data_IF_021679080504
#
_entry.id   IF_021679080504
#
_cell.length_a   1.000
_cell.length_b   1.000
_cell.length_c   1.000
_cell.angle_alpha   90.00
_cell.angle_beta   90.00
_cell.angle_gamma   90.00
#
_symmetry.space_group_name_H-M   'P 1'
#
loop_
_entity.id
_entity.type
_entity.pdbx_description
1 polymer ?
#
# COMPACT_ATOMS: atom_id res chain seq x y z
N UNK A 1 -1.71 20.07 69.10
CA UNK A 1 -0.88 20.52 69.06
C UNK A 1 -0.24 19.88 67.53
N UNK A 2 0.34 18.66 67.94
CA UNK A 2 0.91 17.83 66.78
C UNK A 2 -0.44 17.50 65.84
N UNK A 3 -1.41 16.61 66.02
CA UNK A 3 -2.74 16.31 64.97
C UNK A 3 -2.68 17.37 63.97
N UNK A 4 -2.91 18.69 64.25
CA UNK A 4 -3.28 19.72 63.59
C UNK A 4 -1.97 20.01 62.52
N UNK A 5 -0.67 19.51 63.21
CA UNK A 5 0.30 19.70 61.87
C UNK A 5 0.36 18.98 60.96
N UNK A 6 0.12 17.52 61.28
CA UNK A 6 0.06 16.70 60.42
C UNK A 6 -1.16 16.57 59.64
N UNK A 7 -2.11 16.78 60.08
CA UNK A 7 -3.30 17.05 58.88
C UNK A 7 -2.69 18.50 58.03
N UNK A 8 -2.41 19.37 58.06
CA UNK A 8 -1.55 20.75 57.70
C UNK A 8 -0.82 19.87 56.15
N UNK A 9 0.18 19.40 56.58
CA UNK A 9 1.29 19.07 56.06
C UNK A 9 0.58 18.04 54.98
N UNK A 10 -0.41 16.84 55.09
CA UNK A 10 -1.08 15.96 54.26
C UNK A 10 -1.92 16.46 53.34
N UNK A 11 -2.62 17.80 53.87
CA UNK A 11 -2.99 18.64 52.66
C UNK A 11 -2.01 19.30 51.93
N UNK A 12 -1.31 19.82 52.28
CA UNK A 12 -0.24 20.89 51.30
C UNK A 12 0.71 19.44 50.16
N UNK A 13 0.57 18.32 51.19
CA UNK A 13 1.14 17.40 49.91
C UNK A 13 0.02 16.76 49.07
N UNK A 14 -1.05 16.80 49.51
CA UNK A 14 -2.82 16.42 48.73
C UNK A 14 -2.78 16.99 47.55
N UNK A 15 -2.60 18.30 47.93
CA UNK A 15 -2.74 19.23 46.53
C UNK A 15 -1.46 19.38 46.27
N UNK A 16 -0.15 19.70 45.54
CA UNK A 16 0.79 19.13 45.77
C UNK A 16 0.84 18.06 44.65
N UNK A 17 0.22 16.70 45.06
CA UNK A 17 0.31 15.25 44.48
C UNK A 17 -0.79 15.96 43.36
N UNK A 18 -1.75 16.32 43.54
CA UNK A 18 -2.81 16.98 42.52
C UNK A 18 -2.22 17.88 41.70
N UNK A 19 -1.76 19.10 41.79
CA UNK A 19 -1.13 19.63 40.89
C UNK A 19 -0.27 19.15 39.79
N UNK A 20 0.33 18.06 40.64
CA UNK A 20 1.34 17.41 39.80
C UNK A 20 0.74 16.23 38.24
N UNK A 21 -0.55 15.68 38.94
CA UNK A 21 -1.15 14.88 38.48
C UNK A 21 -2.10 15.23 37.25
N UNK A 22 -2.39 16.96 37.97
CA UNK A 22 -3.03 17.77 36.55
C UNK A 22 -1.87 18.48 35.65
N UNK A 23 -0.96 18.71 35.95
CA UNK A 23 0.17 19.22 35.03
C UNK A 23 0.51 17.84 34.00
N UNK A 24 0.58 16.56 34.34
CA UNK A 24 1.27 15.61 33.56
C UNK A 24 -0.04 14.94 32.21
N UNK A 25 -1.41 14.98 33.13
CA UNK A 25 -2.56 14.51 32.12
C UNK A 25 -3.03 15.97 31.31
N UNK A 26 -3.06 17.30 31.73
CA UNK A 26 -3.80 18.78 31.23
C UNK A 26 -2.96 19.88 30.47
N UNK A 27 -1.09 20.11 31.07
CA UNK A 27 -0.40 20.67 30.61
C UNK A 27 0.74 19.90 29.84
N UNK A 28 1.28 19.18 30.41
CA UNK A 28 2.67 18.99 30.07
C UNK A 28 1.97 18.14 28.74
N UNK A 29 1.28 17.42 28.49
CA UNK A 29 0.79 16.76 26.65
C UNK A 29 0.77 18.27 26.01
N UNK A 30 0.45 19.03 26.14
CA UNK A 30 0.44 20.56 25.15
C UNK A 30 1.89 20.55 24.04
N UNK A 31 2.50 20.46 25.01
CA UNK A 31 4.44 20.84 24.93
C UNK A 31 4.74 19.42 23.80
N UNK A 32 5.46 19.55 22.60
CA UNK A 32 6.30 18.68 21.66
C UNK A 32 7.57 18.27 22.50
N UNK A 33 7.97 19.11 22.92
CA UNK A 33 9.65 17.62 23.65
C UNK A 33 8.76 17.05 24.55
N UNK A 34 7.72 16.78 25.05
CA UNK A 34 7.47 15.87 26.19
C UNK A 34 6.81 14.24 25.21
N UNK A 35 7.06 14.65 23.76
CA UNK A 35 6.96 13.36 22.82
C UNK A 35 8.12 12.88 22.71
N UNK A 36 8.23 11.70 22.37
CA UNK A 36 9.34 11.12 22.32
C UNK A 36 9.11 9.61 21.16
N UNK A 37 10.36 8.98 20.36
CA UNK A 37 10.05 8.19 19.50
C UNK A 37 9.79 6.72 20.05
N UNK A 38 9.75 5.98 19.36
CA UNK A 38 9.08 4.52 20.09
C UNK A 38 9.75 3.67 20.86
N UNK A 39 11.38 4.04 19.96
CA UNK A 39 12.26 2.95 20.42
C UNK A 39 12.82 4.18 21.74
N UNK A 40 12.67 5.30 22.09
CA UNK A 40 12.73 5.76 23.23
C UNK A 40 12.05 6.16 24.28
N UNK A 41 10.69 5.51 24.03
CA UNK A 41 9.74 5.37 25.43
C UNK A 41 9.99 4.53 25.99
N UNK A 42 9.56 4.53 27.33
CA UNK A 42 9.75 3.71 28.45
C UNK A 42 8.80 2.59 28.23
N UNK A 43 8.33 2.73 27.68
CA UNK A 43 6.98 1.58 27.35
C UNK A 43 7.54 0.84 25.97
N UNK A 44 8.41 0.77 25.30
CA UNK A 44 8.63 0.52 23.99
C UNK A 44 8.45 -1.02 23.37
N UNK A 45 8.67 -1.84 24.62
CA UNK A 45 8.07 -2.78 24.58
C UNK A 45 6.49 -2.91 24.26
N UNK A 46 5.50 -2.17 24.69
CA UNK A 46 4.36 -2.53 24.36
C UNK A 46 4.00 -1.43 23.02
N UNK A 47 5.06 -0.84 22.44
CA UNK A 47 4.44 0.07 21.52
C UNK A 47 4.64 -0.84 20.21
N UNK A 48 6.10 -1.84 20.42
CA UNK A 48 6.12 -2.77 19.18
C UNK A 48 5.74 -4.37 19.04
N UNK A 49 4.65 -4.30 19.73
CA UNK A 49 3.52 -4.92 19.72
C UNK A 49 2.87 -5.76 18.19
N UNK A 50 3.31 -5.84 17.28
CA UNK A 50 2.97 -6.39 16.00
C UNK A 50 3.93 -7.55 15.39
N UNK A 51 3.64 -8.29 14.43
CA UNK A 51 4.02 -9.54 13.86
C UNK A 51 5.33 -9.29 13.14
N UNK A 52 6.22 -9.26 13.34
CA UNK A 52 7.66 -9.07 12.74
C UNK A 52 7.69 -9.06 10.93
N UNK A 53 7.57 -7.81 10.63
CA UNK A 53 7.76 -7.86 9.14
C UNK A 53 6.19 -7.72 8.48
N UNK A 54 5.38 -7.70 8.91
CA UNK A 54 3.91 -6.94 8.73
C UNK A 54 3.20 -6.02 9.22
N UNK A 55 2.12 -5.60 8.21
CA UNK A 55 1.69 -4.00 8.78
C UNK A 55 -0.32 -4.53 8.94
N UNK A 56 -0.66 -3.03 8.53
CA UNK A 56 -2.09 -3.28 9.09
C UNK A 56 -3.29 -3.87 7.78
N UNK A 57 -3.65 -4.48 7.69
CA UNK A 57 -3.96 -5.26 6.86
C UNK A 57 -5.51 -4.91 6.20
N UNK A 58 -6.27 -4.00 5.12
CA UNK A 58 -7.04 -3.59 4.30
C UNK A 58 -8.65 -4.31 4.47
N UNK A 59 -9.04 -3.86 4.48
CA UNK A 59 -10.34 -4.67 4.27
C UNK A 59 -10.39 -5.32 2.79
N UNK A 60 -10.98 -6.31 2.89
CA UNK A 60 -10.34 -7.30 1.70
C UNK A 60 -11.93 -8.20 1.60
N UNK A 61 -12.16 -8.53 0.16
CA UNK A 61 -13.45 -9.71 0.16
C UNK A 61 -12.66 -11.19 -0.07
N UNK A 62 -11.45 -11.25 0.39
CA UNK A 62 -11.11 -13.31 0.58
C UNK A 62 -9.84 -12.41 1.69
N UNK A 63 -10.24 -13.41 2.17
CA UNK A 63 -9.21 -13.85 3.80
C UNK A 63 -8.75 -14.58 3.93
N UNK A 64 -7.36 -15.13 4.73
CA UNK A 64 -6.81 -16.81 5.38
C UNK A 64 -7.32 -16.63 6.95
N UNK A 65 -8.26 -17.45 7.11
CA UNK A 65 -8.18 -18.01 8.58
C UNK A 65 -7.24 -19.25 8.55
N UNK A 66 -7.33 -19.43 9.83
CA UNK A 66 -6.16 -20.26 10.57
C UNK A 66 -6.71 -22.04 9.50
N UNK A 67 -7.70 -21.98 9.77
CA UNK A 67 -8.18 -23.17 9.41
C UNK A 67 -9.00 -23.30 8.01
N UNK A 68 -8.92 -22.48 7.57
CA UNK A 68 -9.91 -22.47 6.13
C UNK A 68 -9.47 -20.75 5.73
N UNK A 69 -10.36 -20.26 4.44
CA UNK A 69 -10.52 -19.27 3.60
C UNK A 69 -11.42 -18.59 4.02
N UNK A 70 -11.90 -17.25 4.17
CA UNK A 70 -13.09 -16.61 4.22
C UNK A 70 -13.37 -15.61 3.23
N UNK A 71 -14.38 -15.71 2.40
CA UNK A 71 -14.46 -15.05 0.97
C UNK A 71 -15.56 -14.64 1.02
N UNK A 72 -16.22 -12.80 0.64
CA UNK A 72 -17.64 -12.43 0.48
C UNK A 72 -18.29 -12.63 -0.62
N UNK A 73 -19.38 -13.16 -1.04
CA UNK A 73 -20.91 -13.39 -2.02
C UNK A 73 -21.71 -12.10 -2.04
N UNK A 74 -21.58 -11.22 -2.49
CA UNK A 74 -22.65 -9.81 -2.40
C UNK A 74 -22.67 -9.79 -0.84
N UNK A 75 -23.73 -9.87 0.34
CA UNK A 75 -24.25 -9.85 1.34
C UNK A 75 -23.99 -10.94 1.78
N UNK A 76 -23.29 -12.13 1.83
CA UNK A 76 -23.02 -13.34 2.15
C UNK A 76 -21.43 -13.19 2.52
N UNK A 77 -21.20 -14.06 3.43
CA UNK A 77 -19.68 -14.41 3.72
C UNK A 77 -19.95 -15.98 4.21
N UNK A 78 -18.74 -16.32 2.84
CA UNK A 78 -18.57 -17.51 2.87
C UNK A 78 -17.20 -18.04 3.95
N UNK A 79 -17.23 -19.34 3.73
CA UNK A 79 -16.22 -20.15 4.39
C UNK A 79 -15.63 -21.34 3.55
N UNK A 80 -14.70 -21.76 3.17
CA UNK A 80 -14.09 -22.47 2.60
C UNK A 80 -12.95 -23.28 3.50
N UNK A 81 -13.31 -24.31 3.93
CA UNK A 81 -12.37 -25.34 4.65
C UNK A 81 -11.22 -25.51 3.68
N UNK A 82 -9.82 -25.32 4.76
CA UNK A 82 -8.53 -25.90 3.86
C UNK A 82 -8.28 -27.61 3.47
N UNK A 83 -8.93 -28.68 4.48
CA UNK A 83 -8.54 -29.89 4.28
C UNK A 83 -9.19 -30.56 3.13
N UNK A 84 -10.85 -29.88 3.01
CA UNK A 84 -11.51 -30.57 2.02
C UNK A 84 -12.62 -30.06 1.17
N UNK A 85 -12.05 -28.67 0.67
CA UNK A 85 -12.98 -27.27 0.20
C UNK A 85 -13.95 -27.38 0.48
N UNK A 86 -14.86 -27.76 1.29
CA UNK A 86 -16.47 -28.03 1.65
C UNK A 86 -16.60 -26.30 2.22
N UNK A 87 -17.31 -25.59 1.57
CA UNK A 87 -18.02 -24.13 2.03
C UNK A 87 -19.24 -24.63 1.92
N UNK A 88 -19.13 -23.48 3.52
CA UNK A 88 -20.12 -23.23 4.02
C UNK A 88 -20.92 -21.27 4.35
N UNK A 89 -22.11 -21.11 4.33
CA UNK A 89 -22.28 -19.84 4.36
C UNK A 89 -21.89 -19.74 6.12
N UNK A 90 -21.42 -18.33 6.33
CA UNK A 90 -21.16 -17.76 7.67
C UNK A 90 -22.04 -17.06 8.45
N UNK A 91 -22.74 -16.21 7.52
CA UNK A 91 -23.40 -14.91 8.06
C UNK A 91 -24.26 -14.19 6.82
N UNK A 92 -25.05 -13.30 7.07
CA UNK A 92 -25.82 -12.52 5.67
C UNK A 92 -26.00 -11.43 6.18
N UNK A 93 -25.79 -10.36 5.86
CA UNK A 93 -25.91 -8.99 6.30
C UNK A 93 -27.12 -8.44 5.63
N UNK A 94 -27.43 -7.20 5.45
CA UNK A 94 -29.09 -6.70 4.70
C UNK A 94 -28.15 -5.94 3.72
N UNK A 95 -27.37 -5.83 3.57
CA UNK A 95 -26.25 -4.89 2.61
C UNK A 95 -25.34 -5.70 1.97
N UNK A 96 -24.64 -5.53 0.99
CA UNK A 96 -23.69 -6.22 0.19
C UNK A 96 -22.55 -5.97 1.31
N UNK A 97 -21.84 -6.82 1.78
CA UNK A 97 -20.91 -6.98 2.52
C UNK A 97 -19.76 -6.32 1.32
N UNK A 98 -19.01 -5.25 1.75
CA UNK A 98 -17.82 -4.73 1.02
C UNK A 98 -16.59 -5.19 1.35
N UNK A 99 -15.81 -6.02 2.49
CA UNK A 99 -15.37 -7.17 2.76
C UNK A 99 -15.00 -6.97 4.16
N UNK A 100 -14.05 -7.77 4.73
CA UNK A 100 -13.93 -8.24 5.86
C UNK A 100 -12.31 -8.37 6.40
N UNK A 101 -11.92 -8.33 8.04
CA UNK A 101 -11.39 -8.49 8.36
C UNK A 101 -11.02 -9.54 9.20
N UNK A 102 -10.22 -10.49 9.62
CA UNK A 102 -9.92 -12.01 10.81
C UNK A 102 -8.46 -12.19 10.94
N UNK A 103 -8.92 -12.25 12.49
CA UNK A 103 -7.67 -12.25 13.05
C UNK A 103 -8.11 -13.37 14.62
N UNK A 104 -7.67 -14.37 14.39
CA UNK A 104 -8.02 -15.83 15.19
C UNK A 104 -9.58 -15.98 15.03
N UNK A 105 -10.36 -16.03 16.26
CA UNK A 105 -11.38 -16.01 15.95
C UNK A 105 -12.61 -15.05 15.48
N UNK A 106 -12.06 -13.55 15.78
CA UNK A 106 -12.64 -12.66 15.32
C UNK A 106 -12.68 -12.15 13.93
N UNK A 107 -14.19 -11.73 13.71
CA UNK A 107 -14.38 -11.54 11.99
C UNK A 107 -15.05 -9.74 12.34
N UNK A 108 -14.11 -9.11 11.55
CA UNK A 108 -14.81 -7.89 11.33
C UNK A 108 -15.70 -7.76 9.70
N UNK A 109 -16.89 -7.35 10.02
CA UNK A 109 -17.29 -6.67 8.65
C UNK A 109 -17.52 -5.16 8.17
N UNK A 110 -17.76 -4.89 6.78
CA UNK A 110 -18.26 -3.56 6.83
C UNK A 110 -19.16 -3.42 5.58
N UNK A 111 -20.42 -3.55 5.59
CA UNK A 111 -21.37 -3.14 4.62
C UNK A 111 -20.99 -2.12 3.84
N UNK A 112 -20.91 -2.15 1.91
CA UNK A 112 -20.84 -1.46 1.26
C UNK A 112 -22.01 0.17 1.37
N UNK A 113 -20.92 0.99 1.54
CA UNK A 113 -21.53 2.62 1.62
C UNK A 113 -22.04 2.72 2.97
N UNK A 114 -21.27 1.47 4.12
CA UNK A 114 -21.54 1.76 5.51
C UNK A 114 -20.07 2.41 5.97
N UNK A 115 -20.85 2.68 7.29
CA UNK A 115 -19.50 3.32 8.27
C UNK A 115 -20.19 2.75 9.46
N UNK A 116 -20.68 1.78 9.46
CA UNK A 116 -20.14 1.00 10.96
C UNK A 116 -19.31 -0.39 10.37
N UNK A 117 -19.17 -0.83 11.65
CA UNK A 117 -17.79 -1.83 11.77
C UNK A 117 -18.63 -2.48 12.73
N UNK A 118 -18.85 -4.16 11.79
CA UNK A 118 -19.56 -5.33 12.62
C UNK A 118 -18.82 -6.03 13.06
N UNK A 119 -19.17 -6.82 13.91
CA UNK A 119 -18.16 -7.98 14.79
C UNK A 119 -18.93 -8.95 14.76
N UNK A 120 -18.89 -10.29 14.21
CA UNK A 120 -19.42 -11.76 14.63
C UNK A 120 -19.53 -12.15 15.76
N UNK A 121 -20.21 -12.19 16.33
CA UNK A 121 -19.62 -13.13 18.11
C UNK A 121 -19.65 -14.32 17.74
N UNK A 122 -19.54 -15.16 18.65
CA UNK A 122 -19.10 -16.93 18.57
C UNK A 122 -20.27 -17.29 18.27
N UNK A 123 -22.09 -16.62 18.86
CA UNK A 123 -23.30 -17.57 18.53
C UNK A 123 -24.17 -16.64 17.42
N UNK A 124 -23.29 -16.43 16.70
CA UNK A 124 -23.53 -16.33 14.98
C UNK A 124 -23.99 -14.72 14.82
N UNK A 125 -24.32 -14.01 16.64
CA UNK A 125 -25.02 -12.44 16.58
C UNK A 125 -23.71 -11.80 15.36
N UNK A 126 -24.51 -10.56 14.64
CA UNK A 126 -23.84 -9.40 14.05
C UNK A 126 -23.77 -8.35 14.87
N UNK A 127 -22.87 -7.84 15.69
CA UNK A 127 -23.18 -6.52 16.64
C UNK A 127 -22.23 -5.61 15.34
N UNK A 128 -23.10 -4.46 15.67
CA UNK A 128 -22.21 -2.98 15.22
C UNK A 128 -21.51 -2.44 16.26
N UNK A 129 -19.94 -2.57 16.03
CA UNK A 129 -19.31 -1.83 17.80
C UNK A 129 -18.31 -0.49 17.66
N UNK A 130 -17.83 -0.61 16.19
CA UNK A 130 -17.46 0.93 15.84
C UNK A 130 -18.19 1.78 15.12
N UNK A 131 -18.09 2.85 15.29
CA UNK A 131 -18.97 3.98 14.17
C UNK A 131 -17.87 4.69 13.61
N UNK A 132 -17.18 4.32 12.42
CA UNK A 132 -15.92 4.89 12.30
C UNK A 132 -15.77 5.27 10.50
N UNK A 133 -16.12 6.22 9.60
CA UNK A 133 -15.89 6.11 8.03
C UNK A 133 -14.35 5.90 8.09
N UNK A 134 -14.59 5.66 6.57
CA UNK A 134 -13.06 5.57 6.13
C UNK A 134 -12.58 4.19 5.76
N UNK A 135 -11.36 3.96 5.78
CA UNK A 135 -10.70 3.19 5.46
C UNK A 135 -10.85 2.17 6.42
N UNK A 136 -11.00 1.08 6.79
CA UNK A 136 -10.79 0.04 8.10
C UNK A 136 -9.30 -0.86 8.03
N UNK A 137 -8.20 -1.11 8.73
CA UNK A 137 -7.20 -1.75 8.89
C UNK A 137 -7.12 -2.60 10.37
N UNK A 138 -6.70 -3.80 10.12
CA UNK A 138 -5.94 -4.55 11.04
C UNK A 138 -4.64 -4.66 11.22
N UNK A 139 -4.06 -4.41 12.64
CA UNK A 139 -3.11 -4.81 13.00
C UNK A 139 -2.80 -5.14 14.51
N UNK A 140 -2.17 -6.09 14.41
CA UNK A 140 -1.61 -7.08 15.79
C UNK A 140 -3.32 -7.51 16.64
N UNK A 141 -3.71 -6.54 17.58
CA UNK A 141 -5.24 -6.98 18.07
C UNK A 141 -5.56 -5.74 18.21
N UNK A 142 -5.59 -4.87 17.19
CA UNK A 142 -6.03 -3.66 17.17
C UNK A 142 -6.97 -3.39 15.81
N UNK A 143 -7.87 -2.94 15.66
CA UNK A 143 -8.24 -2.01 14.43
C UNK A 143 -8.24 -0.35 14.26
N UNK A 144 -7.96 -0.01 13.13
CA UNK A 144 -7.82 1.31 12.77
C UNK A 144 -8.43 1.53 12.05
N UNK A 145 -9.22 2.76 12.02
CA UNK A 145 -10.08 3.53 10.67
C UNK A 145 -8.99 4.96 10.76
N UNK A 146 -9.05 4.87 9.19
CA UNK A 146 -8.69 6.15 8.41
C UNK A 146 -9.66 6.97 7.46
N UNK A 147 -10.29 8.44 8.09
CA UNK A 147 -10.97 8.49 7.22
C UNK A 147 -10.66 10.13 6.66
N UNK A 148 -11.19 10.44 5.41
CA UNK A 148 -11.32 11.91 4.83
C UNK A 148 -9.65 11.84 5.16
N UNK A 149 -8.42 11.30 4.92
CA UNK A 149 -7.05 11.83 4.61
C UNK A 149 -6.93 11.79 5.92
N UNK A 150 -7.62 12.10 7.28
CA UNK A 150 -7.16 13.15 8.36
C UNK A 150 -7.13 12.36 9.74
N UNK A 151 -8.51 11.76 9.39
CA UNK A 151 -8.99 11.37 10.95
C UNK A 151 -8.58 10.01 11.38
N UNK A 152 -7.38 9.56 11.88
CA UNK A 152 -6.76 8.38 12.51
C UNK A 152 -7.18 8.00 13.71
N UNK A 153 -8.12 6.87 13.75
CA UNK A 153 -8.37 6.55 14.74
C UNK A 153 -8.11 5.07 15.45
N UNK A 154 -7.90 4.22 16.48
CA UNK A 154 -7.41 2.98 16.95
C UNK A 154 -8.27 2.61 17.71
N UNK A 155 -8.82 1.18 17.80
CA UNK A 155 -9.98 0.99 18.66
C UNK A 155 -9.76 -0.59 19.04
N UNK A 156 -9.90 -1.10 20.10
CA UNK A 156 -9.61 -2.37 20.96
C UNK A 156 -10.57 -3.67 19.96
N UNK A 157 -10.63 -4.86 19.80
CA UNK A 157 -11.60 -5.16 19.30
C UNK A 157 -13.03 -5.40 19.92
N UNK A 158 -13.63 -4.85 21.14
CA UNK A 158 -14.62 -4.87 21.59
C UNK A 158 -15.19 -2.95 21.14
N UNK A 159 -14.57 -2.75 20.18
CA UNK A 159 -14.76 -0.97 19.92
C UNK A 159 -13.93 0.16 20.34
N UNK A 160 -13.51 -0.11 21.86
CA UNK A 160 -13.14 0.92 22.53
C UNK A 160 -12.19 1.41 21.74
N UNK A 161 -12.34 3.04 21.65
CA UNK A 161 -11.40 3.43 20.87
C UNK A 161 -10.15 4.06 22.40
N UNK A 162 -8.89 3.67 21.66
CA UNK A 162 -7.81 3.72 22.26
C UNK A 162 -7.19 4.97 22.06
N UNK A 163 -7.32 5.72 20.81
CA UNK A 163 -6.77 7.12 20.26
C UNK A 163 -7.69 8.11 18.95
N UNK A 164 -7.37 8.68 19.41
CA UNK A 164 -7.52 9.94 17.88
C UNK A 164 -6.33 10.86 17.55
N UNK A 165 -6.28 10.80 16.19
CA UNK A 165 -5.35 11.68 15.73
C UNK A 165 -5.90 12.52 14.78
N UNK A 166 -5.72 13.98 14.54
CA UNK A 166 -5.99 14.45 13.03
C UNK A 166 -4.76 14.56 12.83
N UNK A 167 -4.07 13.67 11.17
CA UNK A 167 -2.86 14.03 10.27
C UNK A 167 -2.56 15.02 9.62
N UNK A 168 -3.76 16.53 9.82
CA UNK A 168 -3.19 17.53 8.50
C UNK A 168 -3.28 17.27 7.31
N UNK A 169 -3.34 16.05 6.80
CA UNK A 169 -3.14 16.24 5.54
C UNK A 169 -4.32 16.03 4.52
N UNK A 170 -4.36 17.05 3.26
CA UNK A 170 -5.49 17.44 2.32
C UNK A 170 -5.54 16.49 1.16
N UNK A 171 -4.96 14.89 1.71
CA UNK A 171 -5.15 13.90 0.77
C UNK A 171 -7.08 13.57 0.60
N UNK A 172 -6.67 13.12 -0.82
CA UNK A 172 -8.07 11.85 -1.14
C UNK A 172 -7.37 10.83 -0.67
N UNK A 173 -8.52 10.15 -0.22
CA UNK A 173 -8.92 8.56 0.27
C UNK A 173 -8.41 8.03 -0.67
N UNK A 174 -6.73 7.86 -0.91
CA UNK A 174 -6.07 7.47 -2.20
C UNK A 174 -4.64 6.37 -1.17
N UNK A 175 -4.78 5.70 -1.63
CA UNK A 175 -3.76 4.19 -1.08
C UNK A 175 -2.91 4.60 0.15
N UNK A 176 -3.18 4.14 1.19
CA UNK A 176 -2.56 4.44 2.37
C UNK A 176 -2.10 3.04 2.85
N UNK A 177 -1.52 3.03 3.61
CA UNK A 177 -0.19 2.17 4.23
C UNK A 177 -0.28 2.07 5.54
N UNK A 178 -0.71 1.25 6.59
CA UNK A 178 -0.55 1.65 8.25
C UNK A 178 0.74 0.30 8.38
N UNK A 179 1.81 1.01 9.71
CA UNK A 179 2.45 -0.47 10.28
C UNK A 179 2.65 0.35 11.39
N UNK A 180 2.71 -0.26 12.75
CA UNK A 180 3.27 0.23 13.98
C UNK A 180 2.97 1.57 14.13
N UNK A 181 1.75 1.91 14.25
CA UNK A 181 1.24 3.73 14.04
C UNK A 181 1.62 4.18 12.76
N UNK A 182 2.51 3.82 12.22
CA UNK A 182 2.98 5.09 11.42
C UNK A 182 1.82 4.86 10.43
N UNK A 183 1.76 6.25 9.58
CA UNK A 183 0.99 6.07 7.99
C UNK A 183 1.97 6.77 7.13
N UNK A 184 1.77 5.60 5.76
CA UNK A 184 2.36 5.77 4.70
C UNK A 184 1.49 6.09 3.47
N UNK A 185 1.82 7.14 3.05
CA UNK A 185 0.65 8.05 1.85
C UNK A 185 1.33 7.92 0.87
N UNK A 186 0.79 7.74 -0.60
CA UNK A 186 1.37 8.65 -1.67
C UNK A 186 0.73 9.54 -2.04
N UNK A 187 1.43 10.93 -2.57
CA UNK A 187 0.92 11.87 -3.41
C UNK A 187 1.62 11.72 -5.21
N UNK A 188 1.21 10.60 -5.55
CA UNK A 188 1.68 10.93 -7.43
C UNK A 188 3.42 11.32 -7.53
N UNK A 189 3.78 12.52 -7.06
CA UNK A 189 5.25 12.54 -7.47
C UNK A 189 5.64 12.26 -5.68
N UNK A 190 5.58 12.13 -4.91
CA UNK A 190 5.84 11.81 -3.46
C UNK A 190 5.31 11.00 -2.59
N UNK A 191 6.14 10.78 -1.77
CA UNK A 191 5.37 9.90 -0.70
C UNK A 191 5.78 10.59 0.87
N UNK A 192 4.55 10.55 1.71
CA UNK A 192 4.45 11.09 3.26
C UNK A 192 4.14 10.36 4.15
N UNK A 193 5.29 10.65 5.21
CA UNK A 193 5.57 9.07 6.33
C UNK A 193 5.47 10.34 7.60
N UNK A 194 4.08 9.89 7.88
CA UNK A 194 3.28 10.53 9.59
C UNK A 194 4.04 9.15 10.18
N UNK A 195 4.95 9.85 10.79
CA UNK A 195 5.90 9.22 12.27
C UNK A 195 4.82 9.44 13.83
N UNK A 196 4.83 8.01 14.31
CA UNK A 196 4.62 8.93 15.55
C UNK A 196 5.42 9.00 16.42
N UNK A 197 5.41 9.67 17.31
CA UNK A 197 5.95 10.47 18.90
C UNK A 197 4.85 10.01 19.80
N UNK A 198 5.21 9.11 21.07
CA UNK A 198 4.32 8.87 22.13
C UNK A 198 4.64 9.82 23.24
N UNK A 199 3.67 10.49 23.91
CA UNK A 199 3.52 11.35 24.90
C UNK A 199 4.23 10.53 26.08
N UNK A 200 5.32 11.03 26.96
CA UNK A 200 5.90 10.19 27.96
C UNK A 200 5.32 10.00 28.99
N UNK A 201 4.38 10.47 29.49
CA UNK A 201 3.73 9.22 30.70
C UNK A 201 2.21 8.81 30.33
N UNK A 202 1.83 8.99 28.90
CA UNK A 202 1.10 7.73 28.16
C UNK A 202 1.20 7.59 26.56
N UNK A 203 1.02 6.30 26.41
CA UNK A 203 1.60 5.60 25.20
C UNK A 203 0.32 5.76 23.63
N UNK A 204 -1.15 6.04 24.80
CA UNK A 204 -1.94 6.60 24.09
C UNK A 204 -2.45 7.44 23.37
N UNK A 205 -1.35 8.57 23.90
CA UNK A 205 -1.92 10.04 23.42
C UNK A 205 -0.37 10.19 22.59
N UNK A 206 -0.80 9.80 21.56
CA UNK A 206 0.39 10.49 19.93
C UNK A 206 0.31 11.22 19.83
N UNK A 207 1.05 12.31 18.77
CA UNK A 207 1.27 13.41 17.82
C UNK A 207 2.31 12.37 16.72
N UNK A 208 1.70 13.21 15.65
CA UNK A 208 2.47 12.93 14.28
C UNK A 208 3.66 13.89 14.01
N UNK A 209 4.84 13.28 13.17
CA UNK A 209 5.56 14.31 12.45
C UNK A 209 5.83 13.67 11.26
N UNK A 210 5.26 14.69 10.11
CA UNK A 210 5.11 14.49 8.64
C UNK A 210 6.50 14.87 8.08
N UNK A 211 7.34 13.77 7.03
CA UNK A 211 7.89 13.67 6.40
C UNK A 211 7.74 13.38 4.87
N UNK A 212 8.33 14.05 3.66
CA UNK A 212 8.23 13.79 2.91
C UNK A 212 9.17 12.54 2.19
N UNK A 213 8.75 12.01 1.30
CA UNK A 213 9.85 11.33 0.82
C UNK A 213 10.35 11.38 -0.57
N UNK A 214 11.19 11.56 -1.25
CA UNK A 214 11.43 11.65 -2.97
C UNK A 214 12.22 10.71 -3.07
N UNK A 215 11.55 9.76 -3.98
CA UNK A 215 12.01 8.59 -4.49
C UNK A 215 13.03 8.94 -6.16
N UNK A 216 13.03 10.19 -6.78
CA UNK A 216 13.61 10.63 -7.58
C UNK A 216 15.00 10.98 -7.31
N UNK A 217 16.08 10.91 -7.87
CA UNK A 217 17.66 10.94 -7.80
C UNK A 217 18.06 11.82 -9.23
N UNK A 218 18.63 12.90 -8.88
CA UNK A 218 19.76 13.72 -9.71
C UNK A 218 20.48 13.55 -9.61
N UNK A 219 21.52 13.48 -10.78
CA UNK A 219 22.99 13.04 -10.80
C UNK A 219 23.89 14.60 -11.20
N UNK A 220 23.48 15.35 -12.25
CA UNK A 220 23.97 16.66 -12.84
C UNK A 220 23.46 17.68 -12.28
N UNK A 221 24.23 18.50 -11.95
CA UNK A 221 23.97 20.10 -11.94
C UNK A 221 22.32 20.42 -12.75
N UNK A 222 21.38 21.21 -11.98
CA UNK A 222 20.27 21.66 -13.06
C UNK A 222 21.16 22.80 -14.08
N UNK A 223 20.09 22.38 -15.18
CA UNK A 223 20.18 23.85 -15.99
C UNK A 223 18.99 24.55 -15.99
N UNK A 224 18.86 26.16 -16.47
CA UNK A 224 17.85 26.84 -16.02
C UNK A 224 16.03 26.44 -16.62
N UNK A 225 16.02 25.15 -17.07
CA UNK A 225 14.98 24.60 -17.48
C UNK A 225 14.86 23.20 -16.96
N UNK A 226 15.57 22.98 -16.27
CA UNK A 226 15.21 21.69 -15.37
C UNK A 226 14.83 21.94 -14.04
N UNK A 227 13.42 21.13 -13.59
CA UNK A 227 12.44 21.22 -12.33
C UNK A 227 13.26 21.55 -11.06
N UNK A 228 14.39 20.38 -10.77
CA UNK A 228 15.21 20.64 -10.03
C UNK A 228 16.43 21.45 -9.38
N UNK A 229 16.86 21.18 -8.06
CA UNK A 229 17.51 22.10 -7.83
C UNK A 229 18.92 21.80 -7.35
N UNK A 230 19.56 22.87 -7.43
CA UNK A 230 21.09 22.35 -6.95
C UNK A 230 21.59 21.28 -5.80
N UNK A 231 20.50 21.39 -4.70
CA UNK A 231 20.82 21.12 -3.21
C UNK A 231 20.56 19.84 -3.44
N UNK A 232 19.89 19.51 -4.83
CA UNK A 232 18.89 17.83 -4.60
C UNK A 232 20.00 16.90 -5.43
N UNK A 233 21.16 17.71 -5.67
CA UNK A 233 22.27 16.79 -6.78
C UNK A 233 22.62 15.94 -6.02
N UNK A 234 22.72 14.50 -5.90
CA UNK A 234 23.59 13.54 -5.38
C UNK A 234 24.91 12.91 -6.22
N UNK A 235 25.93 12.51 -5.23
CA UNK A 235 26.92 11.72 -6.14
C UNK A 235 25.99 10.65 -7.19
N UNK A 236 26.91 10.26 -8.01
CA UNK A 236 26.61 9.12 -8.89
C UNK A 236 26.63 7.89 -8.19
N UNK A 237 25.72 6.74 -7.54
CA UNK A 237 25.58 6.34 -6.21
C UNK A 237 25.50 4.51 -7.04
N UNK A 238 25.23 3.75 -6.07
CA UNK A 238 25.42 2.51 -6.59
C UNK A 238 24.28 1.88 -7.46
N UNK A 239 22.91 2.29 -7.27
CA UNK A 239 21.68 2.76 -7.94
C UNK A 239 21.64 2.79 -9.54
N UNK A 240 22.63 3.80 -9.58
CA UNK A 240 22.27 4.79 -10.74
C UNK A 240 23.44 3.49 -11.63
N UNK A 241 24.39 3.06 -10.88
CA UNK A 241 25.44 2.23 -11.67
C UNK A 241 24.66 1.21 -12.52
N UNK A 242 23.89 0.37 -11.05
CA UNK A 242 22.99 -0.65 -11.43
C UNK A 242 21.85 -0.02 -12.93
N UNK A 243 21.22 0.86 -12.47
CA UNK A 243 20.56 1.44 -13.76
C UNK A 243 20.64 1.50 -15.03
N UNK A 244 21.55 2.31 -14.86
CA UNK A 244 22.10 2.92 -16.47
C UNK A 244 23.16 1.59 -16.96
N UNK A 245 23.74 1.04 -16.24
CA UNK A 245 24.38 -0.52 -17.00
C UNK A 245 23.09 -1.58 -17.61
N UNK A 246 21.98 -1.33 -16.69
CA UNK A 246 20.88 -2.05 -17.57
C UNK A 246 20.24 -1.47 -18.57
N UNK A 247 20.31 -0.53 -18.65
CA UNK A 247 19.95 0.74 -19.79
C UNK A 247 20.50 0.15 -21.12
N UNK A 248 22.38 0.25 -20.98
CA UNK A 248 23.02 0.65 -21.73
C UNK A 248 23.63 -0.70 -22.41
N UNK A 249 23.04 -1.52 -21.57
CA UNK A 249 23.20 -3.10 -22.34
C UNK A 249 22.18 -3.84 -22.55
N UNK A 250 21.01 -3.30 -22.58
CA UNK A 250 19.27 -3.53 -23.41
C UNK A 250 19.58 -2.91 -24.44
N UNK A 251 18.99 -4.48 -25.38
CA UNK A 251 18.52 -4.33 -26.45
C UNK A 251 17.33 -3.15 -27.07
N UNK A 252 16.87 -2.29 -26.08
CA UNK A 252 15.84 -1.09 -25.80
C UNK A 252 16.21 0.27 -26.27
N UNK A 253 17.36 0.34 -26.41
CA UNK A 253 17.78 1.91 -27.42
C UNK A 253 18.32 1.66 -28.70
N UNK A 254 17.47 2.69 -29.29
CA UNK A 254 17.42 3.23 -30.68
C UNK A 254 18.37 4.50 -30.60
N UNK A 255 19.21 4.64 -29.60
CA UNK A 255 20.43 5.30 -30.29
C UNK A 255 21.59 5.21 -29.46
N UNK A 256 23.22 5.76 -29.53
CA UNK A 256 24.36 4.93 -28.98
C UNK A 256 24.20 5.76 -27.84
N UNK A 257 24.15 5.52 -26.57
CA UNK A 257 24.09 6.23 -25.12
C UNK A 257 25.57 6.86 -25.13
N UNK A 258 26.45 6.41 -25.35
CA UNK A 258 27.87 6.64 -25.20
C UNK A 258 28.33 8.09 -24.95
N UNK A 259 27.61 8.80 -25.82
CA UNK A 259 27.90 10.24 -25.62
C UNK A 259 26.27 11.14 -25.00
N UNK A 260 26.05 10.15 -23.93
CA UNK A 260 24.97 10.77 -22.80
C UNK A 260 25.73 10.44 -21.73
N UNK A 261 25.58 11.44 -20.67
CA UNK A 261 24.84 11.27 -19.42
C UNK A 261 24.05 10.95 -18.55
N UNK A 262 23.82 10.09 -17.31
CA UNK A 262 22.61 9.89 -16.65
C UNK A 262 22.36 11.20 -16.09
N UNK A 263 21.57 11.88 -15.71
CA UNK A 263 21.23 13.08 -15.58
C UNK A 263 20.02 12.71 -14.23
N UNK A 264 19.03 11.99 -14.64
CA UNK A 264 18.40 11.39 -13.32
C UNK A 264 17.86 10.05 -13.72
N UNK A 265 17.33 9.54 -12.47
CA UNK A 265 16.80 8.54 -12.49
C UNK A 265 15.25 8.90 -11.40
N UNK A 266 14.14 9.18 -12.19
CA UNK A 266 12.66 9.91 -11.13
C UNK A 266 11.74 8.62 -11.52
N UNK A 267 11.08 8.29 -10.58
CA UNK A 267 9.92 7.54 -9.67
C UNK A 267 8.64 7.81 -9.72
N UNK A 268 7.79 7.70 -10.44
CA UNK A 268 6.07 7.98 -10.40
C UNK A 268 5.56 6.73 -9.68
N UNK A 269 5.49 7.34 -8.49
CA UNK A 269 4.50 5.60 -7.84
C UNK A 269 2.90 5.77 -8.33
N UNK A 270 2.35 4.66 -8.52
CA UNK A 270 1.31 4.81 -8.72
C UNK A 270 0.35 4.10 -7.30
N UNK A 271 0.65 2.88 -7.23
CA UNK A 271 -0.42 2.00 -6.28
C UNK A 271 1.08 1.03 -5.62
N UNK A 272 0.49 0.82 -4.19
CA UNK A 272 1.42 -0.16 -3.26
C UNK A 272 1.05 -1.02 -2.40
N UNK A 273 1.56 -1.55 -2.22
CA UNK A 273 0.88 -3.02 -1.13
C UNK A 273 0.76 -2.61 0.29
N UNK A 274 -0.18 -3.24 0.76
CA UNK A 274 0.30 -3.57 2.43
C UNK A 274 2.12 -3.79 3.28
N UNK A 275 1.99 -3.87 4.04
CA UNK A 275 3.18 -4.45 4.68
C UNK A 275 3.61 -5.86 4.19
N UNK A 276 4.45 -6.33 3.91
CA UNK A 276 4.59 -7.64 3.63
C UNK A 276 6.35 -8.03 3.58
N UNK A 277 6.61 -8.84 4.57
CA UNK A 277 7.66 -9.58 4.19
C UNK A 277 8.82 -8.38 4.82
N UNK A 278 7.73 -7.39 5.25
CA UNK A 278 9.15 -6.22 5.71
C UNK A 278 9.09 -5.33 5.27
N UNK A 279 8.48 -5.44 3.98
CA UNK A 279 8.69 -4.41 2.94
C UNK A 279 7.29 -4.07 2.51
N UNK A 280 7.69 -2.73 2.09
CA UNK A 280 6.27 -2.18 1.45
C UNK A 280 6.40 -2.33 -0.13
N UNK A 281 5.78 -2.52 -1.05
CA UNK A 281 5.73 -3.16 -2.82
C UNK A 281 5.04 -2.30 -3.36
N UNK A 282 5.52 -1.48 -4.46
CA UNK A 282 4.63 -0.65 -5.35
C UNK A 282 5.03 -0.61 -6.59
N UNK A 283 3.92 0.04 -7.92
CA UNK A 283 4.47 -0.21 -8.79
C UNK A 283 4.46 1.32 -9.44
N UNK A 284 5.57 1.65 -10.14
CA UNK A 284 5.54 2.50 -10.80
C UNK A 284 6.06 2.88 -12.26
N UNK A 285 6.18 4.22 -12.69
CA UNK A 285 7.15 4.73 -14.04
C UNK A 285 8.05 4.66 -13.53
N UNK A 286 9.30 4.22 -13.68
CA UNK A 286 10.65 4.89 -13.64
C UNK A 286 11.74 5.18 -15.04
N UNK A 287 11.28 6.99 -15.01
CA UNK A 287 12.02 7.58 -16.09
C UNK A 287 14.08 7.67 -15.81
N UNK A 288 14.67 7.07 -16.99
CA UNK A 288 15.80 7.16 -16.99
C UNK A 288 16.44 8.55 -17.72
N UNK A 289 16.71 9.66 -17.27
CA UNK A 289 16.77 11.01 -18.55
C UNK A 289 18.50 11.26 -18.32
N UNK A 290 19.04 10.63 -19.76
CA UNK A 290 20.00 11.24 -20.25
C UNK A 290 20.14 12.60 -20.62
N UNK A 291 21.78 13.24 -20.69
CA UNK A 291 21.87 14.52 -21.14
C UNK A 291 23.33 14.41 -21.89
N UNK A 292 22.92 14.87 -23.33
CA UNK A 292 24.37 14.83 -24.14
C UNK A 292 25.44 15.64 -23.39
N UNK A 293 26.24 15.20 -23.41
CA UNK A 293 27.80 15.76 -23.37
C UNK A 293 28.06 17.33 -23.68
N UNK A 294 27.55 17.04 -24.87
CA UNK A 294 27.72 18.40 -25.94
C UNK A 294 26.65 19.32 -26.35
N UNK A 295 25.57 19.31 -25.14
CA UNK A 295 24.41 19.87 -24.96
C UNK A 295 24.77 21.65 -25.11
N UNK A 296 25.56 22.11 -24.79
CA UNK A 296 25.83 23.57 -25.12
C UNK A 296 26.28 23.90 -26.41
N UNK A 297 26.24 23.36 -27.03
CA UNK A 297 27.15 23.56 -28.42
C UNK A 297 26.15 23.39 -29.06
N UNK A 298 25.22 22.21 -28.86
CA UNK A 298 23.68 22.30 -30.03
C UNK A 298 22.74 23.14 -29.27
N UNK A 299 22.69 23.72 -28.23
CA UNK A 299 21.76 24.75 -27.70
C UNK A 299 22.21 26.26 -28.08
N UNK A 300 23.61 26.81 -28.56
CA UNK A 300 23.79 27.58 -28.54
C UNK A 300 23.56 28.66 -30.36
N UNK A 301 22.88 29.69 -29.78
CA UNK A 301 21.51 30.49 -30.72
C UNK A 301 20.25 29.82 -30.97
N UNK A 302 19.90 28.44 -30.44
CA UNK A 302 19.05 27.76 -30.60
C UNK A 302 17.45 27.95 -29.74
N UNK A 303 17.88 28.60 -28.46
CA UNK A 303 17.10 28.76 -27.38
C UNK A 303 16.62 29.83 -27.35
N UNK A 304 15.71 30.29 -27.03
CA UNK A 304 14.60 31.81 -26.82
C UNK A 304 14.76 31.37 -25.42
N UNK A 305 14.28 33.22 -24.81
CA UNK A 305 14.16 33.30 -23.44
C UNK A 305 13.08 32.83 -23.20
N UNK A 306 12.35 32.48 -23.51
CA UNK A 306 11.12 31.60 -22.63
C UNK A 306 10.95 30.34 -22.87
N UNK A 307 11.66 29.91 -22.12
CA UNK A 307 11.97 28.24 -21.77
C UNK A 307 11.18 27.19 -22.27
N UNK A 308 9.77 27.47 -22.23
CA UNK A 308 8.46 26.52 -22.10
C UNK A 308 8.30 27.09 -23.86
N UNK A 309 8.43 27.69 -24.60
CA UNK A 309 7.98 27.65 -25.95
C UNK A 309 8.14 26.02 -26.70
N UNK A 310 7.25 25.85 -27.50
CA UNK A 310 7.43 24.44 -28.65
C UNK A 310 8.93 24.08 -28.63
N UNK A 311 9.56 25.18 -29.84
CA UNK A 311 10.86 25.12 -30.43
C UNK A 311 11.94 24.90 -29.06
N UNK A 312 11.73 25.27 -28.17
CA UNK A 312 12.60 25.26 -26.78
C UNK A 312 12.27 23.74 -26.39
N UNK A 313 11.09 22.71 -26.33
CA UNK A 313 11.12 21.65 -26.15
C UNK A 313 11.46 20.85 -27.66
N UNK A 314 11.27 21.01 -28.86
CA UNK A 314 12.24 20.45 -29.79
C UNK A 314 13.60 20.36 -29.79
N UNK A 315 14.35 21.92 -29.27
CA UNK A 315 15.55 21.54 -28.82
C UNK A 315 16.11 20.91 -28.11
N UNK A 316 15.22 20.79 -26.83
CA UNK A 316 15.24 19.61 -25.38
C UNK A 316 15.35 18.21 -25.96
N UNK A 317 14.40 17.90 -26.96
CA UNK A 317 14.31 16.44 -27.27
C UNK A 317 15.51 16.32 -27.99
N UNK A 318 16.46 17.10 -28.55
CA UNK A 318 17.49 16.83 -29.47
C UNK A 318 18.71 16.49 -28.57
N UNK A 319 18.91 17.43 -27.67
CA UNK A 319 19.97 16.73 -26.46
C UNK A 319 19.61 15.69 -24.95
N UNK A 320 18.05 15.66 -24.71
CA UNK A 320 17.73 14.49 -23.86
C UNK A 320 17.02 13.67 -24.57
N UNK A 321 17.31 12.34 -23.98
CA UNK A 321 17.36 10.78 -24.16
C UNK A 321 16.60 10.44 -23.13
N UNK A 322 15.32 9.92 -23.45
CA UNK A 322 14.69 9.15 -21.66
C UNK A 322 14.35 7.64 -22.18
N UNK A 323 14.01 7.01 -20.96
CA UNK A 323 14.35 5.13 -20.76
C UNK A 323 13.35 5.12 -20.08
N UNK A 324 12.04 4.91 -20.47
CA UNK A 324 11.07 4.50 -18.98
C UNK A 324 10.48 3.02 -18.89
N UNK A 325 10.66 2.70 -17.65
CA UNK A 325 10.92 1.43 -17.07
C UNK A 325 9.47 1.50 -16.75
N UNK A 326 8.94 -0.10 -16.05
CA UNK A 326 8.47 -0.25 -14.90
C UNK A 326 8.38 -1.09 -14.50
N UNK A 327 8.95 -0.85 -13.56
CA UNK A 327 9.62 -2.04 -12.44
C UNK A 327 8.39 -2.19 -11.57
N UNK A 328 8.96 -3.34 -10.65
CA UNK A 328 7.76 -3.65 -9.61
C UNK A 328 9.13 -2.96 -8.48
N UNK A 329 8.85 -1.63 -7.56
CA UNK A 329 9.42 -1.44 -6.32
C UNK A 329 9.11 -2.02 -5.41
N UNK A 330 10.23 -1.73 -4.44
CA UNK A 330 9.77 -2.28 -3.18
C UNK A 330 10.86 -1.83 -2.05
N UNK A 331 10.68 -0.85 -1.03
CA UNK A 331 11.17 -0.32 -0.02
C UNK A 331 11.17 -0.81 1.38
N UNK A 332 12.21 -1.31 2.45
CA UNK A 332 12.22 -1.56 3.64
C UNK A 332 11.53 -0.61 4.67
N UNK A 333 10.34 -1.33 5.37
CA UNK A 333 9.75 -0.60 6.51
C UNK A 333 10.75 -0.20 7.22
N UNK A 334 12.11 -0.61 7.61
CA UNK A 334 13.22 -0.20 8.97
C UNK A 334 13.63 1.05 8.07
N UNK A 335 14.22 1.48 6.48
CA UNK A 335 14.63 2.17 6.05
C UNK A 335 13.64 3.44 6.43
N UNK A 336 12.33 3.59 6.43
CA UNK A 336 11.06 4.32 6.13
C UNK A 336 11.35 4.72 8.07
N UNK A 337 11.65 3.73 9.25
CA UNK A 337 11.19 4.28 10.23
C UNK A 337 13.11 4.93 10.76
N UNK A 338 14.21 5.28 9.65
CA UNK A 338 15.10 5.67 10.12
C UNK A 338 15.36 6.74 9.18
N UNK A 339 14.42 7.86 8.57
CA UNK A 339 14.29 8.42 7.67
C UNK A 339 14.79 9.71 8.76
N UNK A 340 15.43 10.43 7.82
CA UNK A 340 15.82 12.18 8.52
C UNK A 340 15.18 13.28 7.62
N UNK A 341 14.62 13.90 8.01
CA UNK A 341 14.14 15.41 7.35
C UNK A 341 14.96 15.26 5.69
N UNK A 342 14.16 15.63 5.16
CA UNK A 342 14.16 15.19 3.51
C UNK A 342 15.58 14.27 2.95
N UNK A 343 15.05 13.18 3.54
CA UNK A 343 15.88 12.18 2.53
C UNK A 343 15.33 11.57 1.09
N UNK A 344 16.36 11.45 -0.04
CA UNK A 344 16.16 10.69 -0.80
C UNK A 344 15.85 9.10 -0.74
N UNK A 345 14.90 8.35 -0.86
CA UNK A 345 15.01 7.08 -0.28
C UNK A 345 15.17 6.11 -1.56
N UNK A 346 15.82 4.79 -1.14
CA UNK A 346 16.62 3.45 -1.93
C UNK A 346 15.03 2.76 -1.92
N UNK A 347 15.13 1.83 -3.06
CA UNK A 347 14.37 1.35 -3.12
C UNK A 347 14.59 -0.12 -3.99
N UNK A 348 14.44 -1.24 -3.91
CA UNK A 348 14.92 -2.29 -5.06
C UNK A 348 13.74 -2.35 -6.14
N UNK A 349 14.51 -2.28 -7.07
CA UNK A 349 13.79 -2.73 -8.61
C UNK A 349 13.73 -4.25 -8.94
N UNK A 350 12.44 -4.92 -9.09
CA UNK A 350 11.78 -6.22 -9.20
C UNK A 350 11.32 -6.44 -10.94
N UNK A 351 12.17 -6.92 -12.03
CA UNK A 351 11.79 -6.55 -13.35
C UNK A 351 10.30 -7.31 -13.62
N UNK A 352 9.68 -6.34 -14.18
CA UNK A 352 8.09 -6.94 -14.46
C UNK A 352 8.34 -7.50 -15.73
N UNK A 353 7.30 -8.43 -15.99
CA UNK A 353 6.89 -9.56 -17.29
C UNK A 353 6.82 -8.16 -18.25
N UNK A 354 7.06 -8.53 -19.12
CA UNK A 354 6.48 -7.45 -20.49
C UNK A 354 5.89 -8.25 -20.91
N UNK A 355 4.26 -7.91 -20.81
CA UNK A 355 3.09 -8.11 -21.05
C UNK A 355 2.71 -7.08 -22.48
N UNK A 356 2.02 -7.42 -23.78
CA UNK A 356 1.54 -6.39 -24.45
C UNK A 356 0.30 -6.25 -24.00
N UNK A 357 -0.22 -6.71 -22.86
CA UNK A 357 -1.21 -5.54 -21.99
C UNK A 357 -0.76 -3.62 -21.63
N UNK A 358 -1.92 -3.23 -22.05
CA UNK A 358 -1.13 -1.68 -21.72
C UNK A 358 -1.70 -1.32 -20.49
N UNK A 359 -2.27 -2.51 -19.53
CA UNK A 359 -3.24 -2.24 -18.43
C UNK A 359 -2.82 -3.34 -17.61
N UNK A 360 -1.98 -3.27 -16.08
CA UNK A 360 -2.16 -3.87 -14.90
C UNK A 360 -3.46 -3.67 -14.75
N UNK A 361 -4.07 -5.12 -14.61
CA UNK A 361 -5.22 -4.76 -13.32
C UNK A 361 -5.14 -4.93 -11.85
N UNK A 362 -4.82 -5.72 -11.11
CA UNK A 362 -4.00 -5.44 -9.93
C UNK A 362 -2.84 -6.42 -9.28
N UNK A 363 -2.12 -6.24 -8.34
CA UNK A 363 -1.14 -6.88 -7.96
C UNK A 363 -1.43 -6.84 -6.31
N UNK A 364 -0.83 -8.34 -6.28
CA UNK A 364 -0.63 -9.03 -4.27
C UNK A 364 0.35 -9.58 -4.47
N UNK A 365 1.04 -9.27 -3.20
CA UNK A 365 2.07 -9.78 -2.01
C UNK A 365 1.92 -10.94 -1.14
N UNK A 366 1.90 -11.70 -1.70
CA UNK A 366 2.13 -12.99 -0.65
C UNK A 366 3.24 -14.03 -0.60
N UNK A 367 3.58 -14.07 0.38
CA UNK A 367 4.76 -15.08 0.80
C UNK A 367 6.40 -14.78 0.03
N UNK A 368 6.72 -13.45 -0.02
CA UNK A 368 7.59 -12.88 -0.91
C UNK A 368 7.46 -12.93 -2.41
N UNK A 369 5.91 -13.08 -3.42
CA UNK A 369 5.49 -13.34 -4.26
C UNK A 369 5.04 -12.10 -4.43
N UNK A 370 5.50 -11.52 -5.76
CA UNK A 370 4.05 -10.68 -6.35
C UNK A 370 3.54 -11.47 -7.42
N UNK A 371 2.18 -11.48 -7.09
CA UNK A 371 1.24 -11.95 -8.27
C UNK A 371 0.86 -10.33 -9.05
N UNK A 372 0.93 -11.08 -10.37
CA UNK A 372 0.12 -9.81 -11.41
C UNK A 372 -0.34 -10.64 -12.19
N UNK A 373 -2.04 -9.53 -12.22
CA UNK A 373 -2.80 -9.68 -13.03
C UNK A 373 -2.64 -8.55 -14.54
N UNK A 374 -3.25 -9.37 -15.57
CA UNK A 374 -2.95 -8.42 -16.95
C UNK A 374 -4.16 -8.68 -17.39
N UNK A 375 -4.79 -7.69 -18.35
CA UNK A 375 -6.12 -8.00 -19.47
C UNK A 375 -5.75 -7.68 -20.74
N UNK A 376 -5.00 -8.69 -21.21
CA UNK A 376 -5.51 -8.47 -22.66
C UNK A 376 -6.07 -8.53 -23.75
N UNK A 377 -5.99 -7.71 -24.80
CA UNK A 377 -6.81 -8.09 -25.96
C UNK A 377 -6.55 -8.13 -26.87
N UNK A 378 -7.16 -9.04 -27.40
CA UNK A 378 -7.32 -10.26 -28.78
C UNK A 378 -8.30 -10.32 -29.31
N UNK A 379 -8.00 -10.43 -31.13
CA UNK A 379 -9.01 -10.61 -31.96
C UNK A 379 -9.04 -11.91 -32.16
N UNK A 380 -10.13 -12.62 -32.70
CA UNK A 380 -10.39 -13.83 -33.10
C UNK A 380 -11.58 -13.53 -34.19
N UNK A 381 -11.83 -14.23 -35.05
CA UNK A 381 -13.27 -14.01 -35.54
C UNK A 381 -13.49 -12.68 -36.06
N UNK A 382 -13.13 -11.94 -36.26
CA UNK A 382 -13.22 -10.13 -36.35
C UNK A 382 -14.10 -9.99 -35.38
N UNK A 383 -13.61 -10.70 -34.21
CA UNK A 383 -14.50 -9.95 -32.62
C UNK A 383 -13.35 -9.97 -31.57
N UNK A 384 -13.34 -8.95 -30.74
CA UNK A 384 -12.36 -8.60 -29.89
C UNK A 384 -12.77 -8.95 -28.60
N UNK A 385 -11.68 -10.02 -28.01
CA UNK A 385 -12.05 -10.49 -26.90
C UNK A 385 -11.02 -10.19 -26.23
N UNK A 386 -11.17 -10.70 -24.71
CA UNK A 386 -10.08 -10.15 -23.71
C UNK A 386 -9.80 -11.49 -23.31
N UNK A 387 -8.09 -11.67 -22.33
CA UNK A 387 -7.65 -12.51 -21.47
C UNK A 387 -6.93 -12.51 -20.48
N UNK A 388 -7.43 -12.78 -19.73
CA UNK A 388 -6.90 -12.65 -18.21
C UNK A 388 -5.64 -13.83 -17.88
N UNK A 389 -4.00 -12.79 -17.59
CA UNK A 389 -3.11 -13.65 -16.91
C UNK A 389 -2.63 -13.09 -16.03
N UNK A 390 -2.62 -14.21 -15.37
CA UNK A 390 -1.71 -13.75 -14.00
C UNK A 390 -0.20 -14.88 -13.94
N UNK A 391 0.63 -13.90 -13.63
CA UNK A 391 1.86 -14.15 -13.41
C UNK A 391 1.91 -13.90 -12.06
N UNK A 392 3.06 -15.15 -11.43
CA UNK A 392 4.06 -15.14 -10.34
C UNK A 392 5.38 -14.95 -10.13
N UNK A 393 5.54 -13.98 -9.73
CA UNK A 393 7.27 -13.19 -9.82
C UNK A 393 7.67 -13.39 -8.27
N UNK A 394 9.10 -13.91 -8.00
CA UNK A 394 9.62 -14.15 -7.14
C UNK A 394 10.58 -12.84 -6.78
N UNK A 395 10.05 -12.13 -5.75
CA UNK A 395 10.58 -10.84 -5.25
C UNK A 395 11.99 -10.42 -5.02
N UNK A 396 13.00 -11.67 -4.59
CA UNK A 396 14.04 -12.22 -4.46
C UNK A 396 15.11 -12.54 -5.83
N UNK A 397 14.60 -13.25 -7.05
CA UNK A 397 15.20 -13.90 -7.75
C UNK A 397 14.75 -12.83 -8.96
N UNK A 398 13.65 -11.94 -8.87
CA UNK A 398 13.01 -11.60 -10.35
C UNK A 398 12.47 -12.92 -11.04
N UNK A 399 12.78 -13.80 -11.17
CA UNK A 399 11.94 -14.68 -12.06
C UNK A 399 10.41 -14.60 -11.83
N UNK A 400 9.94 -14.48 -12.96
CA UNK A 400 8.84 -14.69 -13.20
C UNK A 400 7.77 -15.63 -14.12
N UNK A 401 6.91 -16.41 -13.63
CA UNK A 401 6.14 -17.38 -14.17
C UNK A 401 4.66 -17.47 -14.91
N UNK A 402 4.47 -17.10 -15.75
CA UNK A 402 2.68 -17.65 -16.02
C UNK A 402 2.29 -18.62 -15.40
N UNK A 403 1.27 -18.13 -14.33
CA UNK A 403 0.66 -19.44 -13.41
C UNK A 403 -0.90 -19.69 -14.40
N UNK A 404 -1.94 -18.99 -14.46
CA UNK A 404 -2.97 -19.16 -15.00
C UNK A 404 -3.36 -17.91 -16.21
N UNK A 405 -4.04 -18.87 -17.31
CA UNK A 405 -4.89 -17.96 -18.34
C UNK A 405 -6.06 -18.07 -18.40
N UNK A 406 -7.08 -16.88 -18.79
CA UNK A 406 -8.48 -17.67 -18.81
C UNK A 406 -9.02 -16.32 -20.57
N UNK A 407 -8.98 -17.07 -21.05
CA UNK A 407 -9.70 -16.87 -22.63
C UNK A 407 -10.83 -16.26 -22.57
N UNK A 408 -11.86 -15.34 -23.70
CA UNK A 408 -12.71 -15.75 -23.99
C UNK A 408 -13.91 -14.52 -23.32
N UNK A 409 -13.03 -13.34 -22.22
CA UNK A 409 -13.71 -12.53 -21.35
C UNK A 409 -14.63 -11.33 -22.30
N UNK A 410 -16.15 -11.66 -22.13
CA UNK A 410 -16.42 -9.89 -22.45
C UNK A 410 -16.74 -8.87 -21.49
N UNK A 411 -15.73 -9.12 -19.99
CA UNK A 411 -15.64 -8.24 -19.42
C UNK A 411 -15.21 -7.43 -19.16
N UNK A 412 -15.32 -5.92 -18.82
CA UNK A 412 -14.24 -5.08 -18.79
C UNK A 412 -13.19 -5.20 -17.77
N UNK A 413 -11.91 -4.98 -17.55
CA UNK A 413 -10.77 -4.86 -16.85
C UNK A 413 -11.62 -4.80 -15.29
N UNK A 414 -12.09 -3.41 -14.78
CA UNK A 414 -12.88 -2.89 -13.97
C UNK A 414 -13.69 -4.13 -13.00
N UNK A 415 -14.65 -5.35 -14.04
CA UNK A 415 -14.76 -6.24 -13.76
C UNK A 415 -14.39 -7.76 -13.21
N UNK A 416 -13.21 -7.74 -12.98
CA UNK A 416 -12.18 -8.79 -12.38
C UNK A 416 -11.72 -8.32 -11.19
N UNK A 417 -11.45 -8.71 -9.94
CA UNK A 417 -10.51 -8.86 -8.87
C UNK A 417 -10.20 -10.43 -8.72
N UNK A 418 -8.58 -10.30 -8.52
CA UNK A 418 -8.38 -11.19 -7.92
C UNK A 418 -7.64 -11.20 -6.62
N UNK A 419 -8.11 -12.38 -5.55
CA UNK A 419 -7.41 -12.43 -4.10
C UNK A 419 -6.17 -13.54 -4.52
N UNK A 420 -5.36 -13.51 -3.44
CA UNK A 420 -4.52 -14.61 -2.83
C UNK A 420 -4.15 -15.01 -1.45
N UNK A 421 -4.18 -16.38 -1.53
CA UNK A 421 -4.76 -16.66 0.16
C UNK A 421 -3.31 -17.46 0.20
N UNK A 422 -3.36 -18.35 1.01
CA UNK A 422 -1.77 -19.39 1.50
C UNK A 422 -1.84 -20.78 0.43
N UNK A 423 -3.09 -20.65 -0.22
CA UNK A 423 -3.68 -22.34 -0.82
C UNK A 423 -3.70 -21.79 -2.18
N UNK A 424 -4.80 -20.47 -2.44
CA UNK A 424 -5.64 -20.45 -3.94
C UNK A 424 -5.15 -19.03 -3.62
N UNK A 425 -5.68 -18.68 -5.51
CA UNK A 425 -5.99 -17.72 -6.11
C UNK A 425 -7.57 -17.66 -6.44
N UNK A 426 -8.52 -16.53 -5.49
CA UNK A 426 -9.22 -16.48 -6.31
C UNK A 426 -9.76 -15.65 -7.45
N UNK A 427 -10.17 -15.39 -8.07
CA UNK A 427 -10.74 -14.56 -8.96
C UNK A 427 -12.19 -14.56 -9.42
N UNK A 428 -12.39 -13.02 -8.88
CA UNK A 428 -14.30 -12.63 -9.00
C UNK A 428 -14.15 -12.02 -9.95
N UNK A 429 -14.97 -12.73 -11.11
CA UNK A 429 -15.66 -12.29 -12.37
C UNK A 429 -16.94 -11.46 -12.53
N UNK A 430 -17.53 -10.55 -13.12
CA UNK A 430 -18.90 -10.11 -13.27
C UNK A 430 -19.09 -10.40 -14.45
N UNK A 431 -20.30 -10.74 -15.22
CA UNK A 431 -21.20 -11.02 -16.85
C UNK A 431 -21.48 -9.95 -17.24
N UNK A 432 -21.30 -9.83 -18.07
CA UNK A 432 -22.32 -8.81 -18.94
C UNK A 432 -22.52 -7.60 -18.84
N UNK A 433 -22.17 -6.91 -18.08
CA UNK A 433 -22.27 -5.65 -16.70
C UNK A 433 -23.59 -5.93 -16.39
N UNK A 434 -23.92 -7.00 -15.83
CA UNK A 434 -25.47 -7.53 -15.49
C UNK A 434 -25.34 -7.88 -13.93
N UNK A 435 -24.04 -7.40 -13.27
CA UNK A 435 -24.71 -7.51 -11.90
C UNK A 435 -24.24 -9.05 -10.87
N UNK A 436 -24.29 -10.03 -11.90
CA UNK A 436 -23.90 -11.22 -11.90
C UNK A 436 -22.29 -11.51 -11.97
N UNK A 437 -22.33 -11.97 -10.60
CA UNK A 437 -20.85 -12.41 -9.57
C UNK A 437 -20.38 -13.91 -10.03
N UNK A 438 -19.35 -14.19 -10.58
CA UNK A 438 -19.26 -16.04 -10.19
C UNK A 438 -17.80 -15.63 -10.03
N UNK A 439 -17.30 -17.15 -9.00
CA UNK A 439 -15.93 -16.71 -7.87
C UNK A 439 -15.43 -18.51 -8.87
N UNK A 440 -14.04 -17.96 -8.69
CA UNK A 440 -13.30 -19.14 -9.30
C UNK A 440 -11.91 -19.51 -8.36
N UNK A 441 -11.92 -20.30 -7.60
CA UNK A 441 -10.59 -20.87 -6.87
C UNK A 441 -10.09 -21.81 -8.09
N UNK A 442 -8.11 -21.00 -7.85
CA UNK A 442 -6.94 -21.82 -8.93
C UNK A 442 -6.27 -22.05 -7.61
N UNK A 443 -5.23 -23.36 -8.01
CA UNK A 443 -4.50 -23.48 -7.04
C UNK A 443 -3.14 -22.36 -7.04
N UNK A 444 -2.51 -22.09 -6.34
CA UNK A 444 -1.45 -20.90 -6.11
C UNK A 444 -0.22 -20.97 -7.38
N UNK A 445 -0.21 -22.85 -7.80
CA UNK A 445 0.61 -22.94 -9.56
C UNK A 445 -0.15 -22.69 -10.54
N UNK A 446 -1.61 -22.63 -10.94
CA UNK A 446 -2.36 -22.55 -11.40
C UNK A 446 -3.55 -23.67 -11.94
N UNK A 447 -2.87 -24.75 -11.66
CA UNK A 447 -3.78 -26.47 -11.39
C UNK A 447 -4.89 -25.95 -10.99
N UNK A 448 -5.61 -27.09 -11.13
CA UNK A 448 -7.02 -27.57 -10.80
C UNK A 448 -7.80 -25.94 -10.44
N UNK A 449 -8.46 -25.14 -11.88
CA UNK A 449 -9.37 -24.24 -11.75
C UNK A 449 -10.50 -25.06 -11.32
N UNK A 450 -11.57 -24.56 -10.34
CA UNK A 450 -12.53 -24.77 -9.76
C UNK A 450 -13.65 -23.64 -9.56
N UNK A 451 -14.80 -23.44 -10.12
CA UNK A 451 -16.17 -22.51 -10.03
C UNK A 451 -16.50 -23.19 -8.73
N UNK A 452 -16.16 -21.91 -7.52
CA UNK A 452 -16.65 -22.27 -6.39
C UNK A 452 -17.91 -21.17 -6.07
N UNK A 453 -18.51 -19.87 -6.74
CA UNK A 453 -19.95 -19.80 -6.51
C UNK A 453 -20.34 -19.41 -7.87
N UNK A 454 -21.55 -19.60 -8.37
CA UNK A 454 -22.27 -19.63 -9.92
C UNK A 454 -23.04 -18.12 -9.99
N UNK A 455 -23.25 -17.69 -10.99
CA UNK A 455 -24.19 -16.95 -11.44
C UNK A 455 -25.12 -16.25 -10.40
N UNK A 456 -25.80 -17.25 -10.11
CA UNK A 456 -26.91 -17.37 -9.25
C UNK A 456 -26.43 -17.26 -7.84
N UNK A 457 -25.92 -17.18 -7.63
CA UNK A 457 -25.22 -17.35 -6.04
C UNK A 457 -24.97 -18.84 -5.10
N UNK A 458 -25.19 -19.71 -5.99
CA UNK A 458 -24.95 -20.90 -5.85
C UNK A 458 -23.48 -21.68 -5.35
N UNK A 459 -23.21 -22.62 -4.83
CA UNK A 459 -22.12 -22.96 -4.38
C UNK A 459 -21.90 -24.39 -5.43
N UNK A 460 -21.44 -24.49 -6.10
CA UNK A 460 -21.00 -25.75 -7.41
C UNK A 460 -19.91 -26.71 -7.36
N UNK A 461 -18.80 -25.90 -6.82
CA UNK A 461 -17.57 -26.58 -6.91
C UNK A 461 -17.02 -27.73 -8.13
N UNK A 462 -17.71 -26.54 -9.39
CA UNK A 462 -17.45 -27.24 -10.67
C UNK A 462 -15.76 -26.88 -10.85
N UNK A 463 -15.43 -27.85 -11.58
CA UNK A 463 -13.81 -27.87 -12.62
C UNK A 463 -14.32 -27.00 -13.99
N UNK A 464 -13.55 -26.60 -13.89
CA UNK A 464 -13.22 -24.94 -15.36
C UNK A 464 -12.34 -25.77 -16.39
N UNK A 465 -12.85 -25.52 -17.42
CA UNK A 465 -11.73 -26.38 -18.51
C UNK A 465 -10.61 -24.61 -19.11
N UNK A 466 -9.45 -25.00 -19.11
CA UNK A 466 -9.01 -24.18 -19.53
C UNK A 466 -8.96 -23.41 -21.25
#
# INVERSE_FOLDING_TARGET
MKIKRIQVILTVVAVLIFLIVLSIYFILPKFDFMYVSADKHWQKEKIADNDAGEGGKKLNKVVQGEDGTYFVYKNRLMYMENKNAKIKEICKMQRNISGILVKDKNIFLREESGNSIYKLNTDGEIISIIYGPGIMYLEGNNIYTLSGGTEFEKYDFNGKRIFKNDLGYNGFDRDNTIFNNYVFNIDFLKAEVYVPKYYLFNINKIKYKEYTLHFSKYYLPPETWDSYSREEVIPYDSFAKEMDKKVRKGEIIDRNPDNYELQSIELSVGDFSEVSDGYIYFLGEQKLTYRDKNYKDKLFGNMNEYINTYENKECMSKIKYEVKLYPIGRVKVDDIKNILDSAAISYDAIDRPLSNGRNSNDFIIRDKKVYMSYIEDYVENNQEYRELKIYKIDAETSISKEVYTMKGLFADERMIEIFVTDNYIFIYRYIDNSKKLCITRVNRDGSNPVQVMDENGEVVMEPQIR
#
